data_IF_499094262671
#
_entry.id   IF_499094262671
#
_cell.length_a   1.000
_cell.length_b   1.000
_cell.length_c   1.000
_cell.angle_alpha   90.00
_cell.angle_beta   90.00
_cell.angle_gamma   90.00
#
_symmetry.space_group_name_H-M   'P 1'
#
loop_
_entity.id
_entity.type
_entity.pdbx_description
1 polymer ?
#
# COMPACT_ATOMS: atom_id res chain seq x y z
N UNK A 1 -8.78 -12.48 -5.41
CA UNK A 1 -8.06 -13.05 -6.17
C UNK A 1 -6.99 -11.76 -6.51
N UNK A 2 -4.98 -12.33 -5.87
CA UNK A 2 -3.55 -11.29 -6.10
C UNK A 2 -3.25 -11.82 -6.93
N UNK A 3 -2.16 -10.78 -7.89
CA UNK A 3 -1.59 -10.76 -9.29
C UNK A 3 -0.13 -10.40 -8.44
N UNK A 4 1.36 -10.97 -8.46
CA UNK A 4 2.21 -10.92 -8.40
C UNK A 4 3.00 -9.85 -9.33
N UNK A 5 3.95 -9.14 -8.69
CA UNK A 5 4.47 -8.21 -9.89
C UNK A 5 6.42 -7.70 -9.48
N UNK A 6 7.18 -8.21 -10.31
CA UNK A 6 8.44 -7.37 -9.76
C UNK A 6 8.74 -5.63 -9.78
N UNK A 7 9.19 -5.38 -8.91
CA UNK A 7 9.40 -4.19 -8.87
C UNK A 7 11.32 -3.39 -8.69
N UNK A 8 11.25 -2.48 -9.42
CA UNK A 8 12.88 -2.59 -9.41
C UNK A 8 13.23 -1.12 -8.67
N UNK A 9 13.60 -0.59 -7.48
CA UNK A 9 13.47 0.85 -6.83
C UNK A 9 15.43 1.27 -6.87
N UNK A 10 15.65 2.21 -6.66
CA UNK A 10 16.84 2.50 -6.12
C UNK A 10 17.35 2.02 -4.72
N UNK A 11 18.79 1.79 -4.60
CA UNK A 11 19.48 1.22 -3.47
C UNK A 11 18.66 2.03 -2.31
N UNK A 12 18.78 3.33 -2.24
CA UNK A 12 18.15 3.60 -0.52
C UNK A 12 17.15 3.57 -0.35
N UNK A 13 15.82 4.07 -1.66
CA UNK A 13 14.95 3.96 -1.42
C UNK A 13 13.98 2.33 -1.01
N UNK A 14 14.95 1.44 -1.41
CA UNK A 14 14.88 -0.45 -0.94
C UNK A 14 15.26 -0.23 0.80
N UNK A 15 16.01 0.14 1.09
CA UNK A 15 16.66 0.40 2.41
C UNK A 15 15.76 1.30 3.06
N UNK A 16 15.31 2.12 3.07
CA UNK A 16 14.36 3.15 3.99
C UNK A 16 13.06 2.30 4.12
N UNK A 17 12.44 1.73 2.92
CA UNK A 17 11.36 0.39 2.67
C UNK A 17 11.33 -0.37 4.24
N UNK A 18 12.84 -1.18 3.43
CA UNK A 18 12.82 -2.33 4.25
C UNK A 18 13.39 -2.04 5.94
N UNK A 19 13.75 -1.13 6.15
CA UNK A 19 13.66 -0.46 7.92
C UNK A 19 12.21 -0.11 7.85
N UNK A 20 11.33 0.31 7.47
CA UNK A 20 9.52 0.56 7.35
C UNK A 20 9.35 -0.73 7.90
N UNK A 21 9.47 -1.63 6.84
CA UNK A 21 9.05 -3.24 7.05
C UNK A 21 9.27 -3.53 8.38
N UNK A 22 10.36 -3.67 8.62
CA UNK A 22 11.05 -4.30 9.94
C UNK A 22 10.20 -3.50 11.25
N UNK A 23 10.36 -2.15 11.29
CA UNK A 23 9.68 -1.33 12.44
C UNK A 23 8.04 -1.49 12.72
N UNK A 24 7.11 -1.81 11.11
CA UNK A 24 6.16 -2.88 11.50
C UNK A 24 5.84 -4.12 11.60
N UNK A 25 7.10 -4.59 11.66
CA UNK A 25 6.91 -6.47 12.06
C UNK A 25 6.56 -7.03 10.85
N UNK A 26 6.57 -6.22 9.45
CA UNK A 26 6.40 -7.26 8.20
C UNK A 26 7.08 -7.28 6.97
N UNK A 27 6.85 -8.28 6.14
CA UNK A 27 7.77 -8.38 4.93
C UNK A 27 8.01 -7.20 4.37
N UNK A 28 9.12 -7.23 3.32
CA UNK A 28 8.77 -5.62 3.02
C UNK A 28 7.88 -5.62 1.50
N UNK A 29 8.09 -6.99 0.86
CA UNK A 29 7.07 -7.12 -0.15
C UNK A 29 5.61 -6.46 0.53
N UNK A 30 5.18 -7.08 1.88
CA UNK A 30 3.49 -6.67 1.79
C UNK A 30 3.26 -4.95 2.18
N UNK A 31 4.91 -4.64 2.34
CA UNK A 31 4.70 -3.37 2.75
C UNK A 31 4.61 -2.19 1.41
N UNK A 32 5.36 -2.69 0.23
CA UNK A 32 5.22 -2.66 -0.96
C UNK A 32 4.23 -2.45 -1.50
N UNK A 33 3.70 -3.78 -1.85
CA UNK A 33 2.30 -4.03 -2.39
C UNK A 33 1.13 -2.94 -1.66
N UNK A 34 1.21 -2.51 -0.11
CA UNK A 34 -0.10 -1.86 0.37
C UNK A 34 0.26 -0.96 -0.04
N UNK A 35 1.61 -0.04 -0.05
CA UNK A 35 1.74 1.28 -0.29
C UNK A 35 1.54 1.49 -2.14
N UNK A 36 2.07 0.51 -2.81
CA UNK A 36 1.56 0.59 -4.25
C UNK A 36 -0.28 0.35 -4.51
N UNK A 37 -0.64 -0.60 -3.60
CA UNK A 37 -2.25 -0.29 -3.51
C UNK A 37 -2.78 1.12 -3.52
N UNK A 38 -2.51 1.73 -1.99
CA UNK A 38 -2.71 3.13 -1.87
C UNK A 38 -2.47 4.18 -2.70
N UNK A 39 -1.48 4.18 -3.63
CA UNK A 39 -1.07 4.99 -4.48
C UNK A 39 -1.75 5.33 -5.76
N UNK A 40 -2.50 3.51 -6.28
CA UNK A 40 -3.60 3.66 -6.91
C UNK A 40 -4.66 3.57 -6.71
N UNK A 41 -5.11 3.83 -5.57
CA UNK A 41 -6.53 3.84 -4.69
C UNK A 41 -7.09 5.21 -4.89
N UNK A 42 -5.75 6.14 -4.68
CA UNK A 42 -5.15 7.94 -4.60
C UNK A 42 -5.81 8.01 -6.17
N UNK A 43 -4.86 7.10 -7.21
CA UNK A 43 -4.89 7.96 -8.88
C UNK A 43 -5.96 7.66 -9.07
N UNK A 44 -7.19 6.88 -8.58
CA UNK A 44 -8.69 6.24 -8.97
C UNK A 44 -9.69 6.06 -8.00
N UNK A 45 -9.98 7.46 -7.55
CA UNK A 45 -10.89 7.71 -6.20
C UNK A 45 -12.44 6.62 -6.79
N UNK A 46 -12.94 7.24 -8.21
CA UNK A 46 -14.21 7.01 -8.28
C UNK A 46 -14.26 5.60 -8.48
N UNK A 47 -13.15 4.66 -8.76
CA UNK A 47 -13.30 3.34 -9.21
C UNK A 47 -12.49 2.32 -8.00
N UNK A 48 -12.06 3.02 -7.17
CA UNK A 48 -11.72 2.10 -5.59
C UNK A 48 -12.11 3.41 -4.62
N UNK A 49 -13.66 3.00 -3.93
CA UNK A 49 -13.61 4.15 -2.64
C UNK A 49 -13.11 3.97 -1.62
N UNK A 50 -12.52 4.89 -0.95
CA UNK A 50 -11.83 4.60 0.28
C UNK A 50 -12.82 3.82 1.41
N UNK A 51 -11.91 2.90 2.04
CA UNK A 51 -12.88 1.53 3.16
C UNK A 51 -13.86 2.76 3.89
N UNK A 52 -13.15 3.97 4.30
CA UNK A 52 -14.22 4.69 5.39
C UNK A 52 -15.30 5.15 4.85
N UNK A 53 -15.72 5.18 3.16
CA UNK A 53 -17.31 5.55 3.32
C UNK A 53 -18.18 5.36 3.40
N UNK A 54 -18.33 4.37 4.50
CA UNK A 54 -19.58 3.44 4.84
C UNK A 54 -19.66 3.11 6.45
N UNK A 55 -18.92 3.83 7.47
CA UNK A 55 -19.16 4.32 8.71
C UNK A 55 -19.26 5.15 9.58
N UNK A 56 -20.55 6.31 9.03
CA UNK A 56 -20.97 7.70 9.37
C UNK A 56 -22.05 8.21 8.98
N UNK A 57 -23.20 7.40 9.18
CA UNK A 57 -24.74 7.46 8.90
C UNK A 57 -25.27 6.51 9.57
N UNK A 58 -25.18 6.31 10.96
CA UNK A 58 -26.30 6.25 11.58
C UNK A 58 -26.71 7.22 12.89
N UNK A 59 -27.33 7.92 12.54
CA UNK A 59 -28.24 8.72 13.55
C UNK A 59 -28.84 8.34 15.10
#
# INVERSE_FOLDING_TARGET
MSKKITIVLPDAIHEDLAKWADLEGRATANLASFLVEQSVRVKFPNKYPSPNSGRGGEG
#
